data_IF_883557006855
#
_entry.id   IF_883557006855
#
_cell.length_a   1.000
_cell.length_b   1.000
_cell.length_c   1.000
_cell.angle_alpha   90.00
_cell.angle_beta   90.00
_cell.angle_gamma   90.00
#
_symmetry.space_group_name_H-M   'P 1'
#
loop_
_entity.id
_entity.type
_entity.pdbx_description
1 polymer ?
#
# COMPACT_ATOMS: atom_id res chain seq x y z
N UNK A 1 20.91 6.08 6.23
CA UNK A 1 20.08 5.32 6.28
C UNK A 1 18.67 6.47 6.37
N UNK A 2 18.29 6.12 5.78
CA UNK A 2 16.31 7.01 5.61
C UNK A 2 15.15 5.76 6.08
N UNK A 3 14.75 6.27 6.62
CA UNK A 3 13.43 5.61 6.98
C UNK A 3 12.21 5.55 7.05
N UNK A 4 11.54 4.70 6.48
CA UNK A 4 9.75 4.85 6.22
C UNK A 4 9.12 4.72 7.29
N UNK A 5 8.23 5.44 7.41
CA UNK A 5 6.90 5.76 8.38
C UNK A 5 7.21 4.93 10.20
N UNK A 6 6.39 4.61 10.39
CA UNK A 6 6.30 4.59 11.51
C UNK A 6 7.41 3.28 12.47
N UNK A 7 7.32 3.48 13.99
CA UNK A 7 8.47 3.11 14.47
C UNK A 7 9.99 2.46 14.46
N UNK A 8 10.49 4.11 13.59
CA UNK A 8 11.45 4.70 13.85
C UNK A 8 11.81 5.97 13.95
N UNK A 9 12.80 6.29 15.39
CA UNK A 9 13.26 7.17 15.19
C UNK A 9 14.79 7.82 14.78
N UNK A 10 14.54 9.34 13.84
CA UNK A 10 15.38 10.27 13.46
C UNK A 10 16.65 10.07 14.44
N UNK A 11 17.43 9.91 14.48
CA UNK A 11 18.96 10.19 15.48
C UNK A 11 19.25 9.05 16.38
N UNK A 12 18.52 8.42 16.15
CA UNK A 12 18.25 7.00 16.96
C UNK A 12 18.31 6.15 16.25
N UNK A 13 17.22 5.75 15.34
CA UNK A 13 16.99 4.10 14.36
C UNK A 13 17.93 4.75 13.12
N UNK A 14 17.40 5.88 13.01
CA UNK A 14 17.68 6.22 11.24
C UNK A 14 18.33 7.55 10.91
N UNK A 15 19.07 8.23 9.71
CA UNK A 15 19.55 9.80 9.95
C UNK A 15 18.27 10.59 9.58
N UNK A 16 17.32 10.37 8.92
CA UNK A 16 15.78 11.05 8.45
C UNK A 16 15.28 9.41 8.99
N UNK A 17 13.51 10.32 8.64
CA UNK A 17 12.51 9.44 8.91
C UNK A 17 11.80 9.90 7.57
N UNK A 18 10.71 9.37 7.04
CA UNK A 18 9.87 10.17 5.75
C UNK A 18 8.26 10.01 6.39
N UNK A 19 7.82 10.64 6.23
CA UNK A 19 6.27 10.51 7.05
C UNK A 19 5.58 9.81 5.69
N UNK A 20 4.89 8.76 6.00
CA UNK A 20 3.77 7.86 5.18
C UNK A 20 2.42 7.78 5.30
N UNK A 21 2.23 8.73 6.78
CA UNK A 21 0.74 9.09 6.56
C UNK A 21 -0.09 9.97 6.01
N UNK A 22 -1.33 9.61 5.84
CA UNK A 22 -1.46 10.19 4.42
C UNK A 22 -2.29 11.49 5.47
N UNK A 23 -2.01 12.92 4.97
CA UNK A 23 -2.35 14.41 5.36
C UNK A 23 -1.61 15.35 4.83
N UNK A 24 -1.42 15.97 5.44
CA UNK A 24 -0.62 17.64 5.05
C UNK A 24 0.81 17.47 5.02
N UNK A 25 1.43 16.16 6.68
CA UNK A 25 2.80 16.06 6.03
C UNK A 25 3.51 15.04 5.34
N UNK A 26 2.47 14.27 4.53
CA UNK A 26 2.64 12.96 3.83
C UNK A 26 3.71 13.40 2.94
N UNK A 27 4.94 12.64 2.91
CA UNK A 27 6.61 12.62 2.39
C UNK A 27 7.59 13.80 3.19
N UNK A 28 7.01 14.02 4.28
CA UNK A 28 7.95 14.82 4.69
C UNK A 28 9.09 14.11 5.36
N UNK A 29 10.12 15.21 4.69
CA UNK A 29 11.40 14.24 5.94
C UNK A 29 11.75 14.94 7.20
N UNK A 30 11.40 14.29 8.15
CA UNK A 30 12.16 13.87 9.46
C UNK A 30 13.67 14.06 9.95
N UNK A 31 13.84 15.29 10.62
CA UNK A 31 15.41 15.19 10.68
C UNK A 31 15.56 15.29 12.31
N UNK A 32 14.64 15.14 12.96
CA UNK A 32 14.44 14.46 14.76
C UNK A 32 13.12 13.86 14.96
N UNK A 33 12.76 13.25 15.96
CA UNK A 33 11.80 12.48 16.21
C UNK A 33 11.10 11.47 14.96
N UNK A 34 9.99 11.31 15.21
CA UNK A 34 9.22 9.60 14.56
C UNK A 34 8.21 10.46 13.62
N UNK A 35 7.49 9.55 12.42
CA UNK A 35 6.54 9.70 12.09
C UNK A 35 5.05 9.35 12.31
N UNK A 36 4.17 9.74 12.32
CA UNK A 36 2.80 9.30 12.85
C UNK A 36 2.57 8.09 13.20
N UNK A 37 1.84 7.70 13.93
CA UNK A 37 1.39 6.17 14.38
C UNK A 37 1.00 5.75 13.35
N UNK A 38 0.85 4.70 12.92
CA UNK A 38 0.04 3.83 12.13
C UNK A 38 -1.22 3.85 12.91
N UNK A 39 -2.38 3.82 11.77
CA UNK A 39 -3.86 4.31 12.20
C UNK A 39 -4.47 2.73 12.04
N UNK A 40 -3.45 1.85 11.18
CA UNK A 40 -4.44 0.56 10.88
C UNK A 40 -5.72 0.79 9.92
N UNK A 41 -5.74 1.35 9.34
CA UNK A 41 -6.91 2.46 7.88
C UNK A 41 -6.49 2.55 7.24
N UNK A 42 -6.33 1.73 5.56
CA UNK A 42 -6.47 2.30 4.65
C UNK A 42 -6.89 3.48 4.26
N UNK A 43 -6.02 4.65 3.75
CA UNK A 43 -6.56 5.74 3.49
C UNK A 43 -7.33 5.52 2.35
N UNK A 44 -8.77 6.28 2.35
CA UNK A 44 -10.55 6.69 1.69
C UNK A 44 -9.45 6.72 0.03
N UNK A 45 -10.39 6.40 -0.71
CA UNK A 45 -10.67 6.96 -1.93
C UNK A 45 -12.12 6.51 -2.49
N UNK A 46 -11.96 7.87 -2.68
CA UNK A 46 -13.69 8.09 -2.59
C UNK A 46 -14.20 7.39 -1.49
N UNK A 47 -13.89 7.57 -0.51
CA UNK A 47 -14.73 7.14 0.69
C UNK A 47 -14.59 6.16 1.27
N UNK A 48 -13.98 5.40 0.87
CA UNK A 48 -13.94 3.55 0.49
C UNK A 48 -12.43 3.63 1.52
N UNK A 49 -12.21 2.96 2.85
CA UNK A 49 -10.95 2.78 2.98
C UNK A 49 -10.91 1.24 3.20
N UNK A 50 -11.50 0.31 4.28
CA UNK A 50 -10.79 -1.00 4.45
C UNK A 50 -11.35 -2.14 3.18
N UNK A 51 -12.97 -1.78 2.82
CA UNK A 51 -13.62 -2.56 1.57
C UNK A 51 -13.05 -3.01 0.27
N UNK A 52 -12.21 -2.14 0.36
CA UNK A 52 -10.72 -2.06 -0.90
C UNK A 52 -9.85 -3.08 -0.91
N UNK A 53 -9.42 -3.32 0.50
CA UNK A 53 -8.42 -4.58 0.69
C UNK A 53 -8.57 -6.19 0.82
N UNK A 54 -8.25 -6.78 -0.20
CA UNK A 54 -8.50 -8.05 -0.37
C UNK A 54 -7.79 -8.67 0.92
N UNK A 55 -8.26 -9.56 1.63
CA UNK A 55 -7.61 -10.45 2.56
C UNK A 55 -7.85 -11.86 2.41
N UNK A 56 -6.68 -12.70 2.78
CA UNK A 56 -6.72 -14.41 2.67
C UNK A 56 -7.82 -14.37 3.58
N UNK A 57 -9.02 -15.41 3.45
CA UNK A 57 -9.74 -16.13 4.11
C UNK A 57 -9.34 -16.79 5.10
N UNK A 58 -8.07 -18.00 4.92
CA UNK A 58 -7.59 -18.61 5.20
C UNK A 58 -6.25 -18.62 5.36
N UNK A 59 -5.48 -19.61 6.05
CA UNK A 59 -4.08 -20.20 5.50
C UNK A 59 -4.28 -21.30 4.69
N UNK A 60 -2.61 -20.66 3.58
CA UNK A 60 -3.14 -21.69 2.61
C UNK A 60 -2.06 -20.61 1.21
N UNK A 61 -1.98 -22.04 0.65
CA UNK A 61 -1.41 -21.38 -0.88
C UNK A 61 -2.55 -19.96 -1.54
N UNK A 62 -1.71 -19.07 -1.97
CA UNK A 62 -2.46 -18.14 -2.85
C UNK A 62 -2.50 -18.17 -4.29
N UNK A 63 -3.86 -18.62 -4.49
CA UNK A 63 -4.37 -19.03 -6.17
C UNK A 63 -4.92 -17.81 -6.33
N UNK A 64 -4.69 -17.26 -7.03
CA UNK A 64 -5.03 -15.91 -8.21
C UNK A 64 -5.72 -16.21 -9.45
N UNK A 65 -6.85 -15.77 -9.63
CA UNK A 65 -7.61 -15.84 -10.96
C UNK A 65 -8.01 -14.41 -11.49
N UNK A 66 -7.50 -13.47 -11.45
CA UNK A 66 -7.24 -12.19 -12.04
C UNK A 66 -6.00 -11.34 -11.87
N UNK A 67 -5.97 -10.36 -12.18
CA UNK A 67 -4.48 -10.04 -12.39
C UNK A 67 -4.89 -8.19 -12.13
N UNK A 68 -3.29 -7.76 -11.90
CA UNK A 68 -3.38 -6.17 -11.94
C UNK A 68 -3.98 -5.26 -13.28
N UNK A 69 -4.90 -4.25 -13.12
CA UNK A 69 -5.11 -3.90 -14.43
C UNK A 69 -6.45 -4.31 -14.77
N UNK A 70 -7.00 -5.74 -14.24
CA UNK A 70 -8.69 -5.98 -14.80
C UNK A 70 -9.77 -4.81 -13.55
N UNK A 71 -10.95 -4.78 -14.67
CA UNK A 71 -11.77 -4.74 -13.72
C UNK A 71 -12.54 -5.51 -13.22
N UNK A 72 -13.46 -5.61 -11.79
CA UNK A 72 -13.65 -6.34 -11.32
C UNK A 72 -15.28 -5.43 -10.68
N UNK A 73 -16.28 -6.50 -10.63
CA UNK A 73 -17.84 -6.19 -10.06
C UNK A 73 -17.43 -6.66 -8.85
N UNK A 74 -18.68 -5.96 -7.12
CA UNK A 74 -18.73 -6.58 -6.31
C UNK A 74 -19.30 -7.88 -6.60
N UNK A 75 -18.39 -8.91 -5.58
CA UNK A 75 -18.52 -10.26 -5.89
C UNK A 75 -17.95 -11.43 -6.51
N UNK A 76 -17.29 -10.82 -7.77
CA UNK A 76 -16.26 -11.20 -8.61
C UNK A 76 -15.25 -11.74 -8.00
N UNK A 77 -15.07 -13.40 -8.44
CA UNK A 77 -13.73 -14.12 -7.81
C UNK A 77 -12.75 -13.41 -8.37
N UNK A 78 -11.74 -13.39 -7.22
CA UNK A 78 -10.43 -12.64 -7.47
C UNK A 78 -9.14 -13.79 -7.24
N UNK A 79 -9.26 -14.91 -6.61
CA UNK A 79 -8.88 -15.89 -6.51
C UNK A 79 -9.34 -16.86 -5.50
N UNK A 80 -8.39 -17.82 -4.59
CA UNK A 80 -8.83 -18.83 -4.10
C UNK A 80 -7.45 -18.98 -2.86
N UNK A 81 -7.98 -19.27 -1.54
CA UNK A 81 -7.12 -19.98 -0.50
C UNK A 81 -7.38 -21.14 0.03
N UNK A 82 -7.16 -22.08 -0.50
CA UNK A 82 -6.90 -23.31 0.21
C UNK A 82 -8.40 -24.06 -0.41
N UNK A 83 -8.51 -23.60 -1.70
CA UNK A 83 -10.16 -23.56 -1.61
C UNK A 83 -11.16 -22.99 -1.69
N UNK A 84 -10.85 -21.98 -0.82
CA UNK A 84 -11.42 -20.84 -0.29
C UNK A 84 -11.86 -19.72 -1.16
N UNK A 85 -13.02 -19.38 -1.98
CA UNK A 85 -12.96 -18.01 -2.71
C UNK A 85 -12.90 -16.77 -1.91
N UNK A 86 -11.93 -15.98 -3.00
CA UNK A 86 -11.52 -14.30 -2.27
C UNK A 86 -12.60 -14.20 -3.05
N UNK A 87 -12.96 -13.02 -3.27
CA UNK A 87 -14.17 -12.15 -3.96
C UNK A 87 -13.95 -10.69 -3.39
N UNK A 88 -14.08 -10.24 -5.09
CA UNK A 88 -14.31 -8.36 -4.62
C UNK A 88 -15.51 -7.79 -3.28
N UNK A 89 -14.86 -7.23 -2.58
CA UNK A 89 -16.14 -6.48 -1.92
C UNK A 89 -16.25 -4.94 -2.36
N UNK A 90 -15.85 -4.67 -3.45
CA UNK A 90 -16.25 -3.18 -4.08
C UNK A 90 -16.01 -3.71 -5.56
N UNK A 91 -16.49 -2.87 -6.27
CA UNK A 91 -16.00 -3.25 -7.72
C UNK A 91 -15.28 -1.95 -7.79
N UNK A 92 -14.27 -2.08 -9.02
CA UNK A 92 -13.63 -1.11 -9.57
C UNK A 92 -12.35 -1.79 -10.00
N UNK A 93 -11.13 -1.38 -10.22
CA UNK A 93 -9.57 -1.73 -10.64
C UNK A 93 -8.90 -2.55 -9.70
N UNK A 94 -8.63 -3.45 -10.24
CA UNK A 94 -7.45 -4.88 -9.31
C UNK A 94 -6.34 -3.67 -9.54
N UNK A 95 -5.75 -2.83 -8.41
CA UNK A 95 -4.70 -2.01 -8.42
C UNK A 95 -3.13 -2.86 -7.77
N UNK A 96 -3.46 -3.75 -6.98
CA UNK A 96 -2.38 -4.63 -6.51
C UNK A 96 -2.88 -6.00 -5.90
N UNK A 97 -1.63 -7.09 -6.43
CA UNK A 97 -1.94 -8.21 -5.85
C UNK A 97 -0.95 -8.88 -5.47
N UNK A 98 -0.60 -9.87 -3.97
CA UNK A 98 0.49 -10.12 -4.25
C UNK A 98 0.97 -11.67 -5.31
N UNK A 99 2.16 -11.85 -5.06
CA UNK A 99 2.70 -12.93 -6.13
C UNK A 99 1.58 -14.32 -5.50
N UNK A 100 0.61 -14.95 -7.32
CA UNK A 100 0.40 -16.21 -6.84
C UNK A 100 1.24 -17.60 -6.50
N UNK A 101 0.82 -18.50 -5.86
CA UNK A 101 1.55 -19.29 -5.51
C UNK A 101 2.61 -19.56 -4.24
N UNK A 102 2.33 -18.37 -3.50
CA UNK A 102 2.83 -18.18 -2.16
C UNK A 102 2.00 -18.48 -0.66
N UNK A 103 2.50 -18.88 -0.06
CA UNK A 103 1.68 -18.95 1.31
C UNK A 103 1.50 -17.72 2.20
N UNK A 104 0.47 -17.76 2.32
CA UNK A 104 -0.78 -16.87 3.20
C UNK A 104 -1.30 -17.21 4.05
N UNK A 105 -1.31 -16.00 5.25
CA UNK A 105 -2.08 -16.44 6.68
C UNK A 105 -3.47 -15.78 6.20
N UNK A 106 -3.95 -15.87 7.39
CA UNK A 106 -6.14 -15.58 7.56
C UNK A 106 -5.80 -14.17 7.52
N UNK A 107 -6.12 -13.13 6.90
CA UNK A 107 -6.58 -12.00 7.20
C UNK A 107 -4.99 -11.34 6.45
N UNK A 108 -4.12 -11.70 5.97
CA UNK A 108 -3.61 -11.38 5.32
C UNK A 108 -3.72 -10.16 4.15
N UNK A 109 -3.33 -9.21 3.78
CA UNK A 109 -3.54 -8.65 2.78
C UNK A 109 -2.66 -9.08 1.49
N UNK A 110 -3.84 -9.46 0.45
CA UNK A 110 -3.30 -10.12 -0.51
C UNK A 110 -3.65 -9.32 -2.26
N UNK A 111 -4.40 -7.98 -2.09
CA UNK A 111 -4.43 -7.12 -2.93
C UNK A 111 -5.44 -6.00 -2.55
N UNK A 112 -5.57 -5.17 -3.36
CA UNK A 112 -6.11 -4.23 -3.54
C UNK A 112 -6.97 -3.86 -4.60
N UNK A 113 -8.32 -3.35 -4.63
CA UNK A 113 -9.14 -2.76 -5.32
C UNK A 113 -9.31 -1.15 -5.49
N UNK A 114 -9.00 -0.42 -6.40
CA UNK A 114 -9.27 0.83 -6.87
C UNK A 114 -10.88 1.48 -7.17
N UNK A 115 -11.39 2.07 -6.27
CA UNK A 115 -13.15 2.08 -6.67
C UNK A 115 -13.37 3.25 -8.09
N UNK A 116 -12.10 3.78 -8.38
CA UNK A 116 -12.02 4.69 -9.73
C UNK A 116 -12.03 3.90 -10.75
N UNK A 117 -11.41 2.64 -10.84
CA UNK A 117 -12.07 1.89 -11.92
C UNK A 117 -11.22 2.49 -13.03
N UNK A 118 -11.64 2.14 -14.47
CA UNK A 118 -10.83 2.89 -15.29
C UNK A 118 -10.21 3.93 -15.59
N UNK A 119 -10.81 5.00 -14.87
CA UNK A 119 -10.27 6.25 -14.83
C UNK A 119 -8.82 6.09 -14.22
N UNK A 120 -8.32 5.53 -13.98
CA UNK A 120 -6.89 5.41 -13.39
C UNK A 120 -6.29 4.23 -14.22
N UNK A 121 -4.83 4.51 -14.01
CA UNK A 121 -4.17 3.60 -14.68
C UNK A 121 -3.66 2.72 -13.48
N UNK A 122 -3.34 1.27 -13.79
CA UNK A 122 -2.68 0.54 -12.96
C UNK A 122 -0.66 0.84 -13.28
N UNK A 123 -0.70 1.49 -14.46
CA UNK A 123 0.91 1.56 -14.54
C UNK A 123 1.24 3.05 -13.67
N UNK A 124 0.41 4.01 -13.03
CA UNK A 124 0.75 4.85 -12.66
C UNK A 124 1.03 4.66 -11.46
N UNK A 125 2.30 5.27 -11.04
CA UNK A 125 2.97 5.90 -9.79
C UNK A 125 1.28 6.77 -8.87
N UNK A 126 1.48 5.99 -7.37
CA UNK A 126 0.88 6.65 -6.92
C UNK A 126 0.94 8.20 -6.79
N UNK A 127 0.27 9.26 -6.04
CA UNK A 127 0.24 10.60 -5.16
C UNK A 127 1.13 10.27 -3.90
N UNK A 128 1.04 8.97 -3.16
CA UNK A 128 1.27 8.58 -1.75
C UNK A 128 2.71 8.43 -2.25
N UNK A 129 2.96 7.31 -3.14
CA UNK A 129 4.51 6.79 -3.33
C UNK A 129 5.38 8.08 -4.09
N UNK A 130 4.89 8.94 -4.81
CA UNK A 130 5.29 10.07 -5.89
C UNK A 130 6.01 10.94 -4.03
N UNK A 131 4.51 11.31 -3.36
CA UNK A 131 5.27 12.14 -2.13
C UNK A 131 6.52 11.55 -1.09
N UNK A 132 6.36 10.49 -0.89
CA UNK A 132 7.00 9.82 0.06
C UNK A 132 8.42 9.07 -0.86
N UNK A 133 8.51 9.36 -2.18
CA UNK A 133 9.49 9.15 -2.74
C UNK A 133 10.55 10.52 -2.75
N UNK A 134 10.06 11.81 -2.71
CA UNK A 134 10.46 13.04 -2.50
C UNK A 134 11.29 12.91 -1.68
N UNK A 135 10.88 12.50 -0.37
CA UNK A 135 11.24 13.13 0.91
C UNK A 135 12.28 12.43 0.73
N UNK A 136 12.45 11.10 0.41
CA UNK A 136 13.52 10.20 0.34
C UNK A 136 15.06 10.67 -0.36
N UNK A 137 14.49 11.02 -1.75
CA UNK A 137 15.66 11.87 -2.33
C UNK A 137 15.70 13.18 -1.81
N UNK A 138 14.80 14.10 -1.10
CA UNK A 138 15.22 15.06 0.02
C UNK A 138 16.95 15.04 0.06
N UNK A 139 16.48 13.57 1.16
CA UNK A 139 17.30 13.11 2.22
C UNK A 139 18.66 12.56 1.73
N UNK A 140 18.75 11.90 0.17
CA UNK A 140 19.86 11.81 -0.27
C UNK A 140 20.58 13.08 -0.70
N UNK A 141 19.56 14.41 -1.23
CA UNK A 141 20.12 15.57 -1.91
C UNK A 141 20.51 15.97 -0.39
N UNK A 142 20.45 16.07 0.83
CA UNK A 142 20.78 16.67 1.79
C UNK A 142 22.05 16.28 2.13
N UNK A 143 22.80 15.31 1.54
CA UNK A 143 23.95 14.50 2.75
C UNK A 143 24.84 14.49 1.61
N UNK A 144 24.26 13.92 0.22
CA UNK A 144 25.33 14.61 -1.05
C UNK A 144 25.50 15.16 -2.16
N UNK A 145 24.39 16.41 -2.08
CA UNK A 145 24.56 17.40 -2.99
C UNK A 145 25.36 18.33 -2.51
N UNK A 146 25.76 18.30 -1.15
CA UNK A 146 26.54 19.26 -0.71
C UNK A 146 28.54 19.43 -1.48
N UNK A 147 28.53 20.27 -2.12
CA UNK A 147 29.67 20.79 -2.71
C UNK A 147 30.79 21.30 -1.33
#
# INVERSE_FOLDING_TARGET
MIALGPSFVARKDAHFVVETNRGHDLGRLISAGSAEPDTGVPGAVLGITTDRVLRAPADGIWEATTQIGRVVEKGDAVGAVSGLRVTASISGLVRGLIRPGIRVTKGLKIGDIDPRGEKISPHTISEKALAISGGVLEGILRVYARK
#
